data_IF_544058422019
#
_entry.id   IF_544058422019
#
_cell.length_a   1.000
_cell.length_b   1.000
_cell.length_c   1.000
_cell.angle_alpha   90.00
_cell.angle_beta   90.00
_cell.angle_gamma   90.00
#
_symmetry.space_group_name_H-M   'P 1'
#
loop_
_entity.id
_entity.type
_entity.pdbx_description
1 polymer ?
#
# COMPACT_ATOMS: atom_id res chain seq x y z
N UNK A 1 -56.60 -1.27 29.08
CA UNK A 1 -55.71 -0.50 29.36
C UNK A 1 -54.90 -0.90 28.87
N UNK A 2 -53.88 -2.24 29.55
CA UNK A 2 -52.41 -2.78 29.75
C UNK A 2 -52.35 -3.19 28.08
N UNK A 3 -53.40 -3.87 27.32
CA UNK A 3 -52.79 -3.82 26.20
C UNK A 3 -52.50 -2.71 25.64
N UNK A 4 -52.78 -1.77 25.12
CA UNK A 4 -52.85 -0.48 24.47
C UNK A 4 -51.38 -0.02 24.41
N UNK A 5 -50.66 -0.16 25.97
CA UNK A 5 -49.68 0.61 26.68
C UNK A 5 -48.56 -0.82 25.88
N UNK A 6 -49.13 -1.78 25.74
CA UNK A 6 -47.83 -2.76 25.50
C UNK A 6 -47.31 -2.52 23.90
N UNK A 7 -48.50 -2.07 23.14
CA UNK A 7 -48.90 -2.00 21.38
C UNK A 7 -47.61 -0.43 21.70
N UNK A 8 -48.18 0.45 22.04
CA UNK A 8 -47.51 1.84 21.97
C UNK A 8 -45.72 1.35 22.55
N UNK A 9 -45.30 0.67 23.47
CA UNK A 9 -43.80 0.23 23.65
C UNK A 9 -43.31 -0.60 23.03
N UNK A 10 -43.83 -1.54 22.09
CA UNK A 10 -43.29 -2.11 21.06
C UNK A 10 -43.45 -1.15 19.47
N UNK A 11 -44.17 -0.71 19.52
CA UNK A 11 -44.43 0.12 18.56
C UNK A 11 -42.66 1.56 18.21
N UNK A 12 -42.70 2.20 19.65
CA UNK A 12 -41.83 2.66 20.39
C UNK A 12 -40.28 2.66 20.01
N UNK A 13 -39.44 1.01 20.35
CA UNK A 13 -39.01 0.05 20.57
C UNK A 13 -38.64 -0.01 18.77
N UNK A 14 -39.43 -0.49 18.12
CA UNK A 14 -39.38 -0.47 16.69
C UNK A 14 -38.97 0.51 15.82
N UNK A 15 -39.06 1.54 16.11
CA UNK A 15 -38.59 3.10 15.59
C UNK A 15 -37.34 3.51 16.28
N UNK A 16 -37.24 3.21 17.16
CA UNK A 16 -36.04 3.23 17.73
C UNK A 16 -34.53 2.51 17.20
N UNK A 17 -34.97 1.31 16.82
CA UNK A 17 -34.48 0.26 16.18
C UNK A 17 -33.84 0.82 14.26
N UNK A 18 -34.97 1.37 13.98
CA UNK A 18 -35.07 1.72 12.79
C UNK A 18 -34.64 3.27 12.34
N UNK A 19 -33.83 3.72 13.72
CA UNK A 19 -33.22 5.18 13.72
C UNK A 19 -31.93 4.36 14.05
N UNK A 20 -31.41 3.33 14.84
CA UNK A 20 -29.84 3.06 14.70
C UNK A 20 -29.73 2.22 13.70
N UNK A 21 -30.20 1.85 12.66
CA UNK A 21 -29.62 1.38 11.36
C UNK A 21 -29.28 2.32 10.28
N UNK A 22 -29.42 3.62 10.76
CA UNK A 22 -28.92 4.46 9.90
C UNK A 22 -27.46 4.21 9.98
N UNK A 23 -26.62 3.92 9.44
CA UNK A 23 -25.28 3.46 9.84
C UNK A 23 -24.93 5.26 8.90
N UNK A 24 -24.04 5.73 9.49
CA UNK A 24 -23.55 6.65 8.66
C UNK A 24 -22.31 5.90 7.75
N UNK A 25 -22.53 5.71 6.58
CA UNK A 25 -21.57 5.76 5.90
C UNK A 25 -20.52 6.63 5.68
N UNK A 26 -19.50 6.48 6.78
CA UNK A 26 -18.38 7.73 6.89
C UNK A 26 -17.65 7.77 5.35
N UNK A 27 -18.03 8.64 4.79
CA UNK A 27 -18.02 9.47 3.50
C UNK A 27 -16.28 9.66 3.24
N UNK A 28 -15.68 8.95 2.84
CA UNK A 28 -14.09 8.93 2.69
C UNK A 28 -13.65 10.65 2.44
N UNK A 29 -12.90 11.04 3.07
CA UNK A 29 -12.62 12.61 3.08
C UNK A 29 -11.59 12.57 1.29
N UNK A 30 -11.88 14.02 1.18
CA UNK A 30 -11.03 14.49 -0.04
C UNK A 30 -9.53 14.22 0.07
N UNK A 31 -8.53 14.05 -0.88
CA UNK A 31 -7.43 14.28 -1.11
C UNK A 31 -7.29 15.58 -0.48
N UNK A 32 -7.78 16.77 -1.01
CA UNK A 32 -7.62 17.78 -0.65
C UNK A 32 -7.87 18.28 0.53
N UNK A 33 -8.73 17.95 1.45
CA UNK A 33 -9.02 18.06 2.83
C UNK A 33 -7.57 17.17 3.83
N UNK A 34 -7.61 16.05 3.22
CA UNK A 34 -6.26 15.30 4.07
C UNK A 34 -4.69 15.86 3.78
N UNK A 35 -4.22 16.49 2.67
CA UNK A 35 -2.74 16.96 2.85
C UNK A 35 -2.28 18.52 3.12
N UNK A 36 -3.45 19.34 3.82
CA UNK A 36 -3.12 20.88 3.86
C UNK A 36 -2.02 21.10 4.76
N UNK A 37 -1.23 21.43 4.74
CA UNK A 37 0.24 21.50 4.88
C UNK A 37 1.56 20.83 4.96
N UNK A 38 1.03 19.52 4.09
CA UNK A 38 2.11 19.11 3.90
C UNK A 38 3.14 19.21 2.80
N UNK A 39 4.49 19.00 2.65
CA UNK A 39 5.11 19.13 1.78
C UNK A 39 4.92 18.14 0.24
N UNK A 40 4.21 18.79 -0.84
CA UNK A 40 3.81 17.99 -2.22
C UNK A 40 5.36 18.32 -2.99
N UNK A 41 5.37 16.78 -3.27
CA UNK A 41 6.14 16.50 -4.26
C UNK A 41 5.46 16.09 -5.49
N UNK A 42 5.57 16.76 -6.77
CA UNK A 42 5.28 16.66 -8.05
C UNK A 42 6.61 15.77 -9.23
N UNK A 43 6.16 14.40 -9.59
CA UNK A 43 7.25 13.70 -10.44
C UNK A 43 6.54 12.61 -10.88
N UNK A 44 7.00 11.15 -11.02
CA UNK A 44 6.40 10.32 -11.34
C UNK A 44 5.23 9.65 -10.66
N UNK A 45 5.17 9.78 -9.81
CA UNK A 45 4.11 10.04 -8.55
C UNK A 45 3.92 11.04 -7.99
N UNK A 46 3.23 11.60 -7.61
CA UNK A 46 2.35 13.00 -6.65
C UNK A 46 2.84 12.09 -5.04
N UNK A 47 3.38 13.18 -4.00
CA UNK A 47 3.35 12.44 -3.10
C UNK A 47 3.71 13.38 -1.99
N UNK A 48 3.26 13.57 -0.65
CA UNK A 48 3.51 14.41 0.19
C UNK A 48 3.95 14.10 1.77
N UNK A 49 4.53 14.78 1.95
CA UNK A 49 5.37 14.43 2.92
C UNK A 49 4.62 15.21 4.64
N UNK A 50 4.72 14.22 5.42
CA UNK A 50 4.06 15.25 6.71
C UNK A 50 5.68 14.61 7.33
N UNK A 51 6.12 15.98 7.84
CA UNK A 51 7.62 16.31 8.47
C UNK A 51 6.84 16.46 10.13
N UNK A 52 5.56 16.39 10.56
CA UNK A 52 5.39 16.11 12.28
C UNK A 52 5.19 14.46 12.30
N UNK A 53 4.72 13.89 11.40
CA UNK A 53 4.40 12.14 11.29
C UNK A 53 5.89 11.70 10.91
N UNK A 54 6.37 11.86 10.20
CA UNK A 54 7.44 11.31 9.74
C UNK A 54 7.33 10.05 8.58
N UNK A 55 5.87 11.00 7.79
CA UNK A 55 5.08 10.10 6.84
C UNK A 55 5.16 10.54 5.65
N UNK A 56 4.65 9.38 4.63
CA UNK A 56 4.75 9.83 2.80
C UNK A 56 3.63 9.17 2.54
N UNK A 57 2.88 10.00 2.36
CA UNK A 57 1.58 9.54 1.77
C UNK A 57 1.52 10.67 0.00
N UNK A 58 1.10 8.98 -0.49
CA UNK A 58 1.19 8.70 -2.24
C UNK A 58 -0.01 8.92 -2.87
N UNK A 59 -0.19 9.77 -3.79
CA UNK A 59 -1.41 9.62 -4.45
C UNK A 59 -0.87 8.85 -5.78
N UNK A 60 -2.13 7.84 -6.18
CA UNK A 60 -2.19 6.69 -6.94
C UNK A 60 -3.30 7.33 -8.01
N UNK A 61 -3.06 7.61 -8.94
CA UNK A 61 -3.54 8.06 -10.12
C UNK A 61 -3.60 7.06 -11.41
N UNK A 62 -2.72 6.05 -11.58
CA UNK A 62 -2.07 5.62 -12.70
C UNK A 62 -2.40 3.75 -12.33
N UNK A 63 -3.97 3.52 -12.10
CA UNK A 63 -4.33 2.09 -12.00
C UNK A 63 -3.84 1.44 -13.31
N UNK A 64 -3.73 -0.07 -12.72
CA UNK A 64 -3.23 -1.38 -13.67
C UNK A 64 -2.15 -1.01 -14.61
N UNK A 65 -1.32 0.56 -14.64
CA UNK A 65 0.10 0.45 -15.51
C UNK A 65 1.05 0.15 -14.43
N UNK A 66 1.50 -0.63 -15.30
CA UNK A 66 3.07 -1.05 -15.21
C UNK A 66 3.78 -0.18 -15.06
N UNK A 67 5.01 -0.34 -13.81
CA UNK A 67 6.29 0.63 -13.66
C UNK A 67 6.92 -0.45 -12.93
N UNK A 68 8.22 0.39 -12.74
CA UNK A 68 9.71 -0.40 -12.24
C UNK A 68 9.98 0.09 -10.58
N UNK A 69 9.80 -1.08 -10.13
CA UNK A 69 10.44 -0.94 -8.65
C UNK A 69 11.80 -1.88 -8.36
N UNK A 70 12.85 -0.98 -8.13
CA UNK A 70 14.23 -1.47 -7.86
C UNK A 70 14.48 -1.38 -6.36
N UNK A 71 14.74 -1.73 -5.35
CA UNK A 71 15.14 -1.44 -4.17
C UNK A 71 16.88 -1.44 -4.45
N UNK A 72 17.42 -0.99 -3.31
CA UNK A 72 19.63 -0.89 -3.47
C UNK A 72 19.52 -0.49 -2.29
N UNK A 73 20.84 -1.30 -1.67
CA UNK A 73 21.11 -1.15 -0.52
C UNK A 73 21.59 0.15 0.17
N UNK A 74 21.41 1.81 0.32
CA UNK A 74 22.08 2.87 0.72
C UNK A 74 23.20 3.02 1.34
N UNK A 75 23.45 2.03 1.93
CA UNK A 75 24.92 1.73 3.24
C UNK A 75 24.76 0.15 3.42
N UNK A 76 26.45 -0.17 3.05
CA UNK A 76 26.80 -2.00 3.21
C UNK A 76 27.24 -1.72 4.82
N UNK A 77 27.36 -3.03 4.87
CA UNK A 77 27.54 -3.50 6.18
C UNK A 77 29.10 -3.72 6.45
N UNK A 78 30.13 -3.91 5.47
CA UNK A 78 31.63 -3.74 5.41
C UNK A 78 32.18 -5.04 5.72
N UNK A 79 30.86 -5.88 4.83
CA UNK A 79 32.06 -7.46 5.13
C UNK A 79 31.34 -8.16 3.71
N UNK A 80 32.84 -8.17 3.01
CA UNK A 80 32.72 -9.20 1.79
C UNK A 80 31.78 -10.63 2.20
N UNK A 81 32.12 -11.51 2.68
CA UNK A 81 31.64 -12.58 3.13
C UNK A 81 29.89 -12.54 3.30
N UNK A 82 29.58 -11.64 3.78
CA UNK A 82 28.20 -11.28 4.16
C UNK A 82 27.64 -10.84 2.81
N UNK A 83 28.60 -9.80 2.15
CA UNK A 83 27.96 -9.89 1.14
C UNK A 83 26.79 -8.48 0.50
N UNK A 84 26.76 -7.48 1.72
CA UNK A 84 25.77 -6.71 1.92
C UNK A 84 26.19 -5.10 1.85
N UNK A 85 26.92 -5.05 0.51
CA UNK A 85 27.20 -4.25 -0.15
C UNK A 85 26.64 -2.87 -0.47
N UNK A 86 27.23 -1.72 -0.31
CA UNK A 86 26.50 -0.42 -0.75
C UNK A 86 26.72 -0.25 -2.19
N UNK A 87 25.15 -0.09 -2.98
CA UNK A 87 24.59 0.09 -3.67
C UNK A 87 24.52 -1.44 -4.46
N UNK A 88 24.63 -2.32 -3.97
CA UNK A 88 23.71 -3.96 -4.03
C UNK A 88 22.63 -3.33 -4.17
N UNK A 89 21.99 -3.99 -5.30
CA UNK A 89 20.76 -4.18 -6.12
C UNK A 89 20.23 -4.82 -5.67
N UNK A 90 18.91 -4.66 -5.12
CA UNK A 90 18.02 -5.63 -4.58
C UNK A 90 16.93 -6.72 -5.91
N UNK A 91 15.92 -6.58 -5.26
CA UNK A 91 15.17 -7.04 -5.90
C UNK A 91 14.41 -5.46 -6.73
N UNK A 92 14.44 -6.07 -8.18
CA UNK A 92 13.71 -5.47 -9.41
C UNK A 92 12.53 -6.61 -9.60
N UNK A 93 11.45 -5.27 -9.66
CA UNK A 93 10.06 -6.04 -9.92
C UNK A 93 9.06 -4.63 -11.21
N UNK A 94 8.58 -5.47 -11.85
CA UNK A 94 7.61 -5.01 -12.16
C UNK A 94 6.49 -4.69 -11.99
N UNK A 95 5.59 -3.93 -11.29
CA UNK A 95 4.43 -3.64 -10.38
C UNK A 95 3.33 -2.88 -10.89
N UNK A 96 2.55 -3.08 -10.62
CA UNK A 96 1.36 -2.26 -10.79
C UNK A 96 0.80 -1.96 -9.63
N UNK A 97 -0.42 -0.58 -9.82
CA UNK A 97 -1.77 -0.99 -8.43
C UNK A 97 -3.39 -1.05 -8.91
N UNK A 98 -3.48 -2.01 -8.14
CA UNK A 98 -5.07 -2.88 -8.61
C UNK A 98 -6.12 -2.04 -6.72
N UNK A 99 -7.01 -1.44 -7.45
CA UNK A 99 -7.65 -1.46 -6.39
C UNK A 99 -8.97 -2.69 -5.94
N UNK A 100 -9.27 -2.91 -4.77
CA UNK A 100 -10.44 -3.91 -4.39
C UNK A 100 -10.97 -3.06 -2.78
N UNK A 101 -12.04 -2.61 -3.25
CA UNK A 101 -12.68 -2.16 -1.92
C UNK A 101 -11.62 -0.48 -1.46
N UNK A 102 -11.65 -0.67 -0.05
CA UNK A 102 -10.63 0.16 0.65
C UNK A 102 -9.37 0.18 0.58
N UNK A 103 -8.96 -0.94 -0.55
CA UNK A 103 -7.59 -1.27 -0.73
C UNK A 103 -7.01 -1.18 -1.76
N UNK A 104 -5.85 -1.13 -2.15
CA UNK A 104 -4.59 -0.52 -2.76
C UNK A 104 -3.57 -1.51 -2.83
N UNK A 105 -4.06 -2.54 -3.59
CA UNK A 105 -2.79 -3.40 -3.86
C UNK A 105 -1.65 -3.31 -4.66
N UNK A 106 -0.51 -3.29 -4.37
CA UNK A 106 0.57 -3.15 -5.12
C UNK A 106 1.20 -4.72 -5.84
N UNK A 107 0.52 -5.05 -7.14
CA UNK A 107 1.10 -6.64 -7.88
C UNK A 107 1.69 -6.38 -8.57
N UNK A 108 2.50 -7.76 -8.90
CA UNK A 108 3.75 -7.90 -9.56
C UNK A 108 3.17 -9.50 -10.34
N UNK A 109 2.94 -8.99 -11.36
CA UNK A 109 2.29 -9.80 -12.51
C UNK A 109 3.11 -11.14 -12.78
N UNK A 110 3.14 -12.13 -12.81
CA UNK A 110 4.25 -13.16 -13.52
C UNK A 110 4.52 -13.07 -14.79
N UNK A 111 5.27 -12.69 -14.83
CA UNK A 111 6.14 -12.30 -16.77
C UNK A 111 6.71 -13.22 -17.40
N UNK A 112 7.17 -14.61 -16.47
CA UNK A 112 7.53 -15.57 -16.85
C UNK A 112 6.89 -16.16 -17.83
N UNK A 113 5.51 -15.88 -17.69
CA UNK A 113 4.28 -16.91 -18.48
C UNK A 113 2.89 -15.46 -18.73
N UNK A 114 3.66 -14.92 -20.22
CA UNK A 114 2.70 -14.45 -21.31
C UNK A 114 2.36 -15.17 -22.54
N UNK A 115 1.09 -14.82 -23.08
CA UNK A 115 0.50 -15.24 -24.05
C UNK A 115 0.42 -13.93 -25.27
N UNK A 116 1.59 -13.81 -26.22
CA UNK A 116 1.66 -12.66 -27.32
C UNK A 116 0.60 -13.27 -28.36
N UNK A 117 -0.48 -12.61 -27.76
CA UNK A 117 -1.58 -13.27 -29.15
C UNK A 117 -2.60 -12.66 -29.14
N UNK A 118 -3.44 -12.30 -30.48
CA UNK A 118 -4.73 -11.62 -30.84
C UNK A 118 -5.87 -11.76 -29.88
N UNK A 119 -5.78 -13.59 -29.67
CA UNK A 119 -6.70 -13.89 -29.08
C UNK A 119 -7.56 -13.45 -28.08
N UNK A 120 -8.37 -12.64 -27.45
CA UNK A 120 -8.32 -12.28 -25.98
C UNK A 120 -8.80 -13.28 -24.82
N UNK A 121 -9.05 -14.20 -25.15
CA UNK A 121 -9.64 -15.29 -24.72
C UNK A 121 -8.36 -15.87 -24.25
N UNK A 122 -7.55 -16.43 -25.29
CA UNK A 122 -6.19 -16.92 -25.14
C UNK A 122 -5.34 -16.16 -23.62
N UNK A 123 -4.74 -15.08 -24.23
CA UNK A 123 -4.30 -14.18 -22.88
C UNK A 123 -4.98 -14.22 -21.95
N UNK A 124 -6.23 -13.82 -21.96
CA UNK A 124 -7.27 -13.95 -20.66
C UNK A 124 -6.73 -15.81 -19.79
N UNK A 125 -6.66 -16.95 -20.50
CA UNK A 125 -6.45 -18.44 -20.07
C UNK A 125 -5.17 -18.17 -19.77
N UNK A 126 -4.01 -17.67 -20.21
CA UNK A 126 -2.70 -17.78 -19.81
C UNK A 126 -2.56 -17.04 -18.25
N UNK A 127 -3.08 -15.48 -18.26
CA UNK A 127 -3.27 -14.39 -17.14
C UNK A 127 -4.30 -15.68 -15.85
N UNK A 128 -4.99 -16.42 -16.00
CA UNK A 128 -5.69 -16.67 -15.22
C UNK A 128 -5.08 -18.05 -14.56
N UNK A 129 -4.26 -18.97 -15.60
CA UNK A 129 -4.05 -19.92 -14.98
C UNK A 129 -2.38 -19.60 -14.52
N UNK A 130 -1.42 -18.64 -14.35
CA UNK A 130 -0.68 -18.60 -13.69
C UNK A 130 -0.74 -17.33 -13.06
N UNK A 131 -0.64 -17.13 -11.66
CA UNK A 131 -0.59 -16.75 -10.60
C UNK A 131 0.21 -15.27 -10.14
N UNK A 132 -0.08 -14.26 -10.45
CA UNK A 132 0.56 -13.29 -9.62
C UNK A 132 1.13 -12.59 -7.86
N UNK A 133 1.40 -12.53 -7.85
CA UNK A 133 1.94 -11.75 -6.57
C UNK A 133 1.22 -10.67 -6.14
N UNK A 134 0.59 -10.64 -4.64
CA UNK A 134 0.60 -9.09 -4.31
C UNK A 134 1.37 -9.04 -2.83
N UNK A 135 2.18 -8.22 -3.08
CA UNK A 135 3.70 -7.94 -2.69
C UNK A 135 2.65 -6.72 -1.66
N UNK A 136 2.04 -6.03 -1.78
CA UNK A 136 1.75 -5.09 -0.23
C UNK A 136 0.32 -4.92 -0.64
N UNK A 137 -0.41 -4.31 0.41
CA UNK A 137 -2.10 -3.99 0.48
C UNK A 137 -1.33 -2.67 1.20
N UNK A 138 -2.16 -1.41 0.65
CA UNK A 138 -2.57 0.00 1.41
C UNK A 138 -3.88 -0.02 1.67
N UNK A 139 -4.23 0.85 3.05
CA UNK A 139 -5.30 1.11 3.17
C UNK A 139 -5.94 2.97 2.37
N UNK A 140 -7.14 2.86 1.83
CA UNK A 140 -7.34 4.37 0.91
C UNK A 140 -7.02 5.23 2.29
N UNK A 141 -6.55 6.29 2.07
CA UNK A 141 -6.99 7.42 3.21
C UNK A 141 -7.63 8.82 2.77
N UNK A 142 -8.20 8.49 1.67
CA UNK A 142 -8.86 9.58 1.15
C UNK A 142 -8.70 9.55 -0.32
N UNK A 143 -10.16 10.10 -1.10
CA UNK A 143 -10.38 10.00 -2.78
C UNK A 143 -10.77 11.08 -3.26
N UNK A 144 -10.45 11.53 -4.40
CA UNK A 144 -11.14 12.87 -4.74
C UNK A 144 -10.53 12.07 -6.63
N UNK A 145 -11.61 13.07 -7.29
CA UNK A 145 -11.90 12.04 -8.55
C UNK A 145 -11.36 11.20 -9.21
N UNK A 146 -11.66 10.05 -8.63
CA UNK A 146 -11.15 8.48 -8.90
C UNK A 146 -9.73 8.41 -8.89
N UNK A 147 -8.79 9.09 -8.10
CA UNK A 147 -7.56 9.23 -7.59
C UNK A 147 -7.63 9.06 -5.78
N UNK A 148 -6.77 8.31 -5.45
CA UNK A 148 -6.61 7.97 -3.96
C UNK A 148 -5.65 8.39 -3.07
N UNK A 149 -5.42 8.78 -1.70
CA UNK A 149 -4.10 9.08 -1.16
C UNK A 149 -4.02 7.63 -0.65
N UNK A 150 -3.12 7.30 0.17
CA UNK A 150 -2.19 6.15 0.37
C UNK A 150 -0.51 6.13 1.64
N UNK A 151 -1.03 6.06 2.98
CA UNK A 151 0.22 5.89 3.53
C UNK A 151 1.20 4.19 2.92
N UNK A 152 2.14 5.15 2.51
CA UNK A 152 3.23 4.11 1.89
C UNK A 152 4.44 3.99 2.67
N UNK A 153 4.32 4.76 4.01
CA UNK A 153 5.36 4.42 4.95
C UNK A 153 6.30 3.11 5.30
N UNK A 154 4.93 2.40 5.86
CA UNK A 154 5.61 0.82 6.65
C UNK A 154 5.88 0.19 5.18
N UNK A 155 5.71 0.15 4.33
CA UNK A 155 6.04 -0.44 2.94
C UNK A 155 7.67 -0.05 2.71
N UNK A 156 8.20 1.65 2.86
CA UNK A 156 9.19 1.96 2.62
C UNK A 156 10.48 1.53 3.31
N UNK A 157 9.50 1.19 4.83
CA UNK A 157 10.87 1.03 6.07
C UNK A 157 11.00 -0.43 5.90
N UNK A 158 10.31 -1.34 5.29
CA UNK A 158 10.28 -2.88 5.40
C UNK A 158 11.51 -3.26 4.66
N UNK A 159 11.56 -4.71 5.37
CA UNK A 159 12.59 -5.09 4.38
C UNK A 159 12.48 -5.86 3.46
N UNK A 160 12.80 -5.07 2.29
CA UNK A 160 11.90 -4.89 0.98
C UNK A 160 13.51 -5.64 0.12
N UNK A 161 14.89 -5.89 0.92
CA UNK A 161 16.04 -6.61 0.35
C UNK A 161 16.36 -7.93 0.61
N UNK A 162 15.17 -8.44 1.59
CA UNK A 162 15.42 -9.77 2.77
C UNK A 162 16.85 -9.63 3.54
N UNK A 163 17.50 -8.62 3.93
CA UNK A 163 18.60 -8.63 4.50
C UNK A 163 18.55 -9.29 5.75
N UNK A 164 17.14 -8.85 6.58
CA UNK A 164 17.18 -10.28 7.84
C UNK A 164 17.30 -11.65 7.44
N UNK A 165 17.09 -12.04 6.10
CA UNK A 165 17.13 -13.41 5.90
C UNK A 165 18.73 -13.94 4.98
N UNK A 166 19.68 -12.90 4.60
CA UNK A 166 21.07 -12.98 3.78
C UNK A 166 21.85 -13.13 5.66
N UNK A 167 21.58 -12.41 6.45
CA UNK A 167 22.39 -12.02 7.77
C UNK A 167 22.18 -13.17 8.63
N UNK A 168 20.94 -14.11 8.54
CA UNK A 168 20.52 -15.91 9.19
C UNK A 168 21.25 -16.94 8.23
N UNK A 169 20.93 -16.58 7.22
CA UNK A 169 21.88 -17.77 6.53
C UNK A 169 23.68 -17.71 6.38
N UNK A 170 23.97 -15.92 6.63
CA UNK A 170 25.47 -16.02 6.45
C UNK A 170 25.84 -16.53 8.59
N UNK A 171 25.37 -16.67 8.97
CA UNK A 171 25.74 -17.10 10.72
C UNK A 171 25.83 -15.73 11.45
N UNK A 172 25.10 -14.56 11.26
CA UNK A 172 25.20 -13.57 11.81
C UNK A 172 24.07 -12.77 12.76
N UNK A 173 23.09 -13.96 12.76
CA UNK A 173 22.13 -13.71 13.78
C UNK A 173 20.85 -13.51 13.56
N UNK A 174 19.75 -13.84 14.37
CA UNK A 174 18.33 -13.36 13.90
C UNK A 174 18.21 -11.92 14.13
N UNK A 175 17.68 -11.08 13.26
CA UNK A 175 17.05 -9.79 13.22
C UNK A 175 15.94 -9.70 12.26
N UNK A 176 15.39 -8.54 13.18
CA UNK A 176 14.17 -8.10 12.26
C UNK A 176 14.31 -6.44 12.27
N UNK A 177 13.48 -5.82 11.62
CA UNK A 177 12.89 -4.17 11.49
C UNK A 177 12.77 -3.78 12.67
N UNK A 178 13.24 -2.94 12.77
CA UNK A 178 12.46 -2.13 14.30
C UNK A 178 12.06 -0.94 14.45
N UNK A 179 10.93 -0.56 14.16
CA UNK A 179 9.83 0.59 14.02
C UNK A 179 10.53 1.89 14.90
N UNK A 180 10.69 1.82 16.33
CA UNK A 180 11.43 2.82 16.79
C UNK A 180 12.84 3.53 16.48
N UNK A 181 13.70 2.60 15.63
CA UNK A 181 14.88 2.54 15.22
C UNK A 181 14.72 2.67 13.97
N UNK A 182 13.76 3.24 12.61
CA UNK A 182 13.33 3.31 11.51
C UNK A 182 12.74 4.61 11.10
N UNK A 183 13.12 5.09 10.20
CA UNK A 183 12.66 6.38 9.65
C UNK A 183 12.74 6.65 7.84
N UNK A 184 12.30 7.72 7.57
CA UNK A 184 12.96 8.07 5.77
C UNK A 184 13.38 8.84 6.34
N UNK A 185 14.29 8.90 4.99
CA UNK A 185 15.74 9.84 4.80
C UNK A 185 15.00 10.53 3.85
N UNK A 186 14.61 11.86 4.20
CA UNK A 186 14.36 12.75 2.94
C UNK A 186 15.12 13.21 2.45
N UNK A 187 16.51 13.44 3.27
CA UNK A 187 18.00 13.75 2.14
C UNK A 187 18.35 13.16 1.24
N UNK A 188 17.40 11.59 0.97
CA UNK A 188 17.35 10.84 -0.05
C UNK A 188 16.18 10.64 -1.00
N UNK A 189 15.12 11.31 -0.11
CA UNK A 189 14.07 10.58 -1.19
C UNK A 189 14.14 12.07 -2.30
N UNK A 190 13.45 11.33 -3.69
CA UNK A 190 13.41 11.93 -5.03
C UNK A 190 12.00 11.96 -5.53
N UNK A 191 11.38 12.45 -6.17
CA UNK A 191 10.74 12.70 -7.36
C UNK A 191 10.97 12.74 -8.73
N UNK A 192 11.50 11.97 -9.39
CA UNK A 192 11.62 12.24 -11.15
C UNK A 192 11.21 12.69 -11.86
#
# INVERSE_FOLDING_TARGET
MRRFILVIFTFLNIFYALTAQISSEEELQTITDKVPGLDKREGFFTFHWSEKEGKIYLEVDQWGKEFLMASYISRGMGSNDVGLDRGKIGAQKVVSFFRSGNKVLLVQPNLDYRADSEDSLEVRAVSESFASSVIWGFTVLAEEEGNVLIDITDFLLSDQNHISEVLKYTGQGTYRVDDSRSAVNMGRTKNF
#
